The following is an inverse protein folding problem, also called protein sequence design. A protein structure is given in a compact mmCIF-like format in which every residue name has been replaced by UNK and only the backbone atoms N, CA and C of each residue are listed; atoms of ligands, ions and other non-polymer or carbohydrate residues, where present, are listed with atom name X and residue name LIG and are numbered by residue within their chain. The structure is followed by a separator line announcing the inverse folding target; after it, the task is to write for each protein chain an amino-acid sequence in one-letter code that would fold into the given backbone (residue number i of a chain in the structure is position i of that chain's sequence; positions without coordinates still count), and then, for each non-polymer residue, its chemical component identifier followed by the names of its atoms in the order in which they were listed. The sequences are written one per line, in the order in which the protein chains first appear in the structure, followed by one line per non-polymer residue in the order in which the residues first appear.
data_IF_343188767750
#
_entry.id   IF_343188767750
#
_cell.length_a   1.000
_cell.length_b   1.000
_cell.length_c   1.000
_cell.angle_alpha   90.00
_cell.angle_beta   90.00
_cell.angle_gamma   90.00
#
_symmetry.space_group_name_H-M   'P 1'
#
loop_
_entity.id
_entity.type
_entity.pdbx_description
1 polymer ?
#
# COMPACT_ATOMS: atom_id res chain seq x y z
N UNK A 1 -17.04 -60.35 24.73
CA UNK A 1 -16.14 -59.47 25.19
C UNK A 1 -16.74 -57.89 25.50
N UNK A 2 -16.85 -57.58 26.78
CA UNK A 2 -17.15 -56.45 27.08
C UNK A 2 -16.15 -55.01 27.43
N UNK A 3 -16.33 -54.22 26.34
CA UNK A 3 -15.73 -53.00 26.56
C UNK A 3 -16.07 -51.83 26.76
N UNK A 4 -15.20 -51.46 28.18
CA UNK A 4 -15.70 -50.44 28.46
C UNK A 4 -14.93 -48.97 28.27
N UNK A 5 -16.12 -47.82 27.26
CA UNK A 5 -15.38 -47.00 26.71
C UNK A 5 -14.84 -45.54 27.71
N UNK A 6 -13.01 -46.20 27.93
CA UNK A 6 -12.66 -44.55 29.19
C UNK A 6 -12.99 -43.53 28.36
N UNK A 7 -13.24 -42.61 28.61
CA UNK A 7 -13.18 -40.95 27.78
C UNK A 7 -11.69 -40.07 27.76
N UNK A 8 -11.25 -40.17 26.65
CA UNK A 8 -10.19 -39.80 26.89
C UNK A 8 -10.07 -37.90 27.27
N UNK A 9 -10.84 -37.29 28.44
CA UNK A 9 -10.64 -35.94 28.59
C UNK A 9 -9.72 -34.92 28.07
N UNK A 10 -8.25 -35.32 27.45
CA UNK A 10 -7.31 -34.52 26.95
C UNK A 10 -7.55 -34.19 25.51
N UNK A 11 -8.49 -34.45 24.46
CA UNK A 11 -8.72 -34.32 23.12
C UNK A 11 -9.36 -32.83 23.18
N UNK A 12 -9.45 -32.18 24.09
CA UNK A 12 -10.51 -30.81 23.65
C UNK A 12 -9.42 -29.59 24.51
N UNK A 13 -8.29 -29.48 23.46
CA UNK A 13 -7.78 -28.48 23.31
C UNK A 13 -7.57 -28.32 22.18
N UNK A 14 -8.69 -27.64 21.47
CA UNK A 14 -8.86 -26.92 19.71
C UNK A 14 -8.20 -25.88 20.17
N UNK A 15 -6.57 -26.25 19.48
CA UNK A 15 -5.80 -25.21 19.05
C UNK A 15 -6.01 -24.63 18.20
N UNK A 16 -6.62 -23.11 18.62
CA UNK A 16 -7.28 -22.37 17.84
C UNK A 16 -6.56 -21.80 16.62
N UNK A 17 -5.32 -22.09 16.71
CA UNK A 17 -4.18 -21.57 15.62
C UNK A 17 -3.72 -22.40 14.83
N UNK A 18 -4.20 -23.60 14.44
CA UNK A 18 -3.78 -24.18 13.32
C UNK A 18 -4.06 -23.99 12.32
N UNK A 19 -3.25 -23.71 11.02
CA UNK A 19 -4.27 -23.39 9.80
C UNK A 19 -4.96 -24.81 9.42
N UNK A 20 -6.34 -24.51 8.91
CA UNK A 20 -6.98 -25.49 8.52
C UNK A 20 -7.27 -25.54 7.05
N UNK A 21 -6.81 -24.61 5.91
CA UNK A 21 -6.62 -25.02 4.59
C UNK A 21 -5.27 -24.30 4.49
N UNK A 22 -4.85 -25.46 3.18
CA UNK A 22 -3.43 -25.81 2.28
C UNK A 22 -4.13 -25.02 0.90
N UNK A 23 -3.46 -23.64 0.64
CA UNK A 23 -3.32 -22.98 -0.54
C UNK A 23 -2.17 -23.75 -1.85
N UNK A 24 -2.30 -24.80 -2.67
CA UNK A 24 -1.21 -24.20 -3.51
C UNK A 24 -1.13 -23.46 -4.64
N UNK A 25 -0.16 -23.18 -4.86
CA UNK A 25 0.33 -21.75 -5.68
C UNK A 25 1.43 -22.30 -6.74
N UNK A 26 1.06 -22.29 -7.88
CA UNK A 26 2.00 -22.96 -9.06
C UNK A 26 2.40 -21.60 -9.93
N UNK A 27 3.86 -22.05 -9.78
CA UNK A 27 4.51 -21.14 -10.71
C UNK A 27 5.75 -21.03 -11.36
N UNK A 28 6.02 -20.86 -12.27
CA UNK A 28 6.99 -20.60 -13.18
C UNK A 28 8.44 -21.00 -12.28
N UNK A 29 9.75 -21.47 -12.71
CA UNK A 29 10.53 -21.42 -11.71
C UNK A 29 11.96 -20.28 -11.53
N UNK A 30 11.46 -19.03 -13.03
CA UNK A 30 11.70 -17.78 -12.69
C UNK A 30 10.66 -17.28 -11.84
N UNK A 31 9.89 -16.96 -11.41
CA UNK A 31 8.96 -16.70 -10.61
C UNK A 31 9.21 -17.31 -9.03
N UNK A 32 9.59 -18.85 -8.91
CA UNK A 32 9.98 -19.23 -7.67
C UNK A 32 11.46 -18.92 -7.12
N UNK A 33 11.98 -18.61 -7.39
CA UNK A 33 13.46 -17.87 -7.63
C UNK A 33 13.49 -16.43 -6.94
N UNK A 34 12.05 -15.45 -7.81
CA UNK A 34 11.93 -14.54 -7.26
C UNK A 34 11.17 -14.54 -5.78
N UNK A 35 10.73 -15.34 -5.80
CA UNK A 35 9.85 -15.02 -4.49
C UNK A 35 10.50 -15.77 -3.38
N UNK A 36 11.37 -16.76 -3.69
CA UNK A 36 12.57 -17.14 -2.14
C UNK A 36 13.31 -16.17 -2.15
N UNK A 37 14.37 -15.21 -3.16
CA UNK A 37 14.96 -14.10 -3.37
C UNK A 37 14.12 -13.18 -2.05
N UNK A 38 12.87 -12.67 -2.54
CA UNK A 38 12.18 -11.39 -1.66
C UNK A 38 12.01 -11.74 -0.11
N UNK A 39 11.32 -13.21 -0.22
CA UNK A 39 11.62 -14.12 1.10
C UNK A 39 12.26 -13.75 2.26
N UNK A 40 13.46 -14.35 1.20
CA UNK A 40 14.85 -14.08 2.50
C UNK A 40 15.11 -12.99 2.24
N UNK A 41 15.05 -11.68 1.61
CA UNK A 41 15.26 -10.07 1.91
C UNK A 41 14.15 -9.81 2.87
N UNK A 42 13.40 -10.20 3.12
CA UNK A 42 11.86 -9.89 4.24
C UNK A 42 12.46 -10.65 5.46
N UNK A 43 13.56 -11.48 5.93
CA UNK A 43 13.53 -12.74 6.58
C UNK A 43 12.43 -13.13 7.12
N UNK A 44 11.58 -13.99 6.01
CA UNK A 44 10.38 -14.93 6.18
C UNK A 44 10.63 -16.11 5.32
N UNK A 45 9.76 -17.16 5.36
CA UNK A 45 9.83 -17.98 4.77
C UNK A 45 8.92 -18.19 3.31
N UNK A 46 9.08 -18.62 2.00
CA UNK A 46 8.04 -17.93 1.20
C UNK A 46 6.92 -18.27 1.35
N UNK A 47 6.33 -19.17 2.05
CA UNK A 47 5.24 -19.28 2.49
C UNK A 47 4.46 -18.52 3.49
N UNK A 48 4.88 -17.42 4.33
CA UNK A 48 4.91 -16.27 5.01
C UNK A 48 4.58 -15.23 4.26
N UNK A 49 5.96 -15.58 3.03
CA UNK A 49 6.11 -14.10 2.49
C UNK A 49 4.90 -14.15 1.71
N UNK A 50 4.35 -15.35 0.57
CA UNK A 50 2.97 -15.30 -0.06
C UNK A 50 2.14 -14.64 0.78
N UNK A 51 1.88 -15.34 1.79
CA UNK A 51 0.51 -15.11 2.85
C UNK A 51 0.67 -13.32 3.17
N UNK A 52 1.93 -12.99 3.49
CA UNK A 52 1.93 -11.19 3.72
C UNK A 52 1.37 -10.31 2.46
N UNK A 53 1.73 -10.62 1.48
CA UNK A 53 1.62 -10.50 0.12
C UNK A 53 0.34 -10.41 -0.15
N UNK A 54 -0.40 -11.88 0.33
CA UNK A 54 -2.02 -11.95 -0.15
C UNK A 54 -2.82 -11.20 0.91
N UNK A 55 -2.37 -11.40 1.93
CA UNK A 55 -3.15 -10.67 2.86
C UNK A 55 -2.90 -9.15 3.51
N UNK A 56 -2.13 -8.80 2.38
CA UNK A 56 -1.40 -6.94 3.08
C UNK A 56 -1.60 -6.46 1.70
N UNK A 57 -1.83 -7.12 0.55
CA UNK A 57 -2.43 -6.53 -0.64
C UNK A 57 -4.03 -5.91 -0.64
N UNK A 58 -3.68 -4.67 -0.47
CA UNK A 58 -4.84 -3.94 -1.17
C UNK A 58 -5.05 -3.58 -2.71
N UNK A 59 -6.26 -4.33 -2.82
CA UNK A 59 -6.57 -4.45 -4.05
C UNK A 59 -7.15 -2.77 -4.47
N UNK A 60 -6.21 -2.18 -4.92
CA UNK A 60 -6.37 -0.84 -5.21
C UNK A 60 -7.18 -1.04 -6.42
N UNK A 61 -8.03 -0.35 -6.70
CA UNK A 61 -9.12 0.04 -7.66
C UNK A 61 -7.75 0.99 -8.73
N UNK A 62 -7.65 0.70 -9.71
CA UNK A 62 -7.00 1.68 -11.01
C UNK A 62 -7.80 2.56 -10.45
N UNK A 63 -6.59 3.96 -10.34
CA UNK A 63 -7.84 5.34 -10.21
C UNK A 63 -8.11 5.74 -11.55
N UNK A 64 -9.14 6.37 -11.58
CA UNK A 64 -10.04 6.65 -13.18
C UNK A 64 -9.05 7.83 -13.69
N UNK A 65 -9.59 7.76 -15.43
CA UNK A 65 -8.28 8.33 -15.94
C UNK A 65 -8.71 9.86 -15.81
N UNK A 66 -9.47 10.65 -15.18
CA UNK A 66 -10.18 11.91 -14.60
C UNK A 66 -9.18 11.89 -13.23
N UNK A 67 -9.12 11.16 -12.25
CA UNK A 67 -8.44 11.45 -11.27
C UNK A 67 -6.61 11.48 -11.70
N UNK A 68 -6.99 10.97 -12.69
CA UNK A 68 -4.78 10.69 -13.42
C UNK A 68 -4.99 12.33 -13.80
N UNK A 69 -5.57 12.80 -14.67
CA UNK A 69 -5.83 13.99 -15.29
C UNK A 69 -5.94 15.16 -14.46
N UNK A 70 -6.39 15.28 -13.14
CA UNK A 70 -6.80 16.45 -12.05
C UNK A 70 -5.36 16.26 -11.57
N UNK A 71 -5.01 15.23 -11.65
CA UNK A 71 -3.35 15.48 -10.63
C UNK A 71 -1.97 15.63 -11.33
N UNK A 72 -1.96 15.42 -12.91
CA UNK A 72 -1.29 16.01 -13.79
C UNK A 72 -1.45 17.47 -13.88
N UNK A 73 -2.77 17.98 -14.32
CA UNK A 73 -3.20 19.42 -14.28
C UNK A 73 -2.53 20.01 -12.73
N UNK A 74 -2.72 19.57 -11.66
CA UNK A 74 -2.66 20.08 -10.27
C UNK A 74 -0.86 20.32 -10.52
N UNK A 75 -0.32 19.05 -10.60
CA UNK A 75 1.11 19.29 -10.78
C UNK A 75 1.84 20.09 -11.24
N UNK A 76 1.27 20.43 -12.88
CA UNK A 76 1.93 21.55 -13.45
C UNK A 76 1.54 23.05 -12.61
N UNK A 77 0.73 23.16 -12.62
CA UNK A 77 -0.12 24.42 -11.79
C UNK A 77 0.85 24.33 -10.45
N UNK A 78 1.57 23.21 -9.63
CA UNK A 78 2.10 23.60 -8.73
C UNK A 78 3.29 23.88 -8.65
N UNK A 79 3.98 23.69 -10.48
CA UNK A 79 5.55 23.96 -10.47
C UNK A 79 5.14 25.68 -11.16
N UNK A 80 4.04 25.94 -12.23
CA UNK A 80 3.85 27.14 -12.26
C UNK A 80 3.70 28.16 -11.19
N UNK A 81 3.34 27.71 -10.13
CA UNK A 81 3.28 28.96 -8.84
C UNK A 81 4.43 28.24 -8.05
N UNK A 82 5.59 27.93 -8.19
CA UNK A 82 6.85 27.50 -7.76
C UNK A 82 7.47 28.49 -8.33
N UNK A 83 7.43 28.74 -9.74
CA UNK A 83 7.78 29.56 -10.56
C UNK A 83 8.16 30.58 -10.06
N UNK A 84 6.59 31.18 -9.73
CA UNK A 84 5.97 32.78 -9.33
C UNK A 84 6.27 32.71 -8.28
N UNK A 85 6.63 31.58 -7.23
CA UNK A 85 7.14 31.91 -5.97
C UNK A 85 8.54 32.39 -5.93
N UNK A 86 9.34 31.80 -6.58
CA UNK A 86 11.00 32.10 -7.02
C UNK A 86 10.94 33.70 -7.21
N UNK A 87 10.50 34.15 -8.29
CA UNK A 87 10.11 35.41 -8.55
C UNK A 87 9.99 36.32 -7.63
N UNK A 88 8.72 36.06 -6.79
CA UNK A 88 8.58 37.13 -6.10
C UNK A 88 9.45 36.87 -4.59
N UNK A 89 10.27 36.22 -4.50
CA UNK A 89 11.53 36.20 -3.61
C UNK A 89 12.48 37.05 -4.22
N UNK A 90 12.51 37.06 -5.45
CA UNK A 90 13.74 37.78 -6.38
C UNK A 90 13.38 39.14 -5.81
N UNK A 91 12.41 39.12 -6.47
CA UNK A 91 11.46 40.66 -6.79
C UNK A 91 11.59 41.73 -4.93
N UNK A 92 11.88 40.73 -3.85
CA UNK A 92 11.62 41.31 -2.55
C UNK A 92 9.55 41.61 -2.58
N UNK A 93 9.13 40.86 -2.97
CA UNK A 93 7.61 41.27 -3.49
C UNK A 93 6.97 40.35 -2.36
N UNK A 94 6.61 40.62 -1.10
CA UNK A 94 6.13 39.86 -0.14
C UNK A 94 4.72 39.25 -0.57
N UNK A 95 3.75 40.09 -1.18
CA UNK A 95 2.60 39.95 -1.77
C UNK A 95 2.82 38.71 -2.64
N UNK A 96 3.34 39.09 -3.13
CA UNK A 96 3.67 37.83 -4.50
C UNK A 96 3.70 36.42 -3.82
N UNK A 97 5.12 36.27 -2.48
CA UNK A 97 5.27 35.29 -1.84
C UNK A 97 4.37 34.46 -1.17
N UNK A 98 3.34 35.58 -0.42
CA UNK A 98 2.17 35.15 0.31
C UNK A 98 1.20 34.37 -0.80
N UNK A 99 0.96 35.33 -1.63
CA UNK A 99 -0.31 34.51 -2.40
C UNK A 99 0.29 33.30 -3.43
N UNK A 100 1.78 33.13 -3.31
CA UNK A 100 2.02 31.48 -3.78
C UNK A 100 2.06 30.65 -2.76
N UNK A 101 2.40 30.99 -1.82
CA UNK A 101 1.91 29.71 -0.66
C UNK A 101 0.68 29.30 -0.58
N UNK A 102 -0.65 30.73 -0.47
CA UNK A 102 -1.85 30.36 -0.19
C UNK A 102 -2.13 29.34 -1.52
N UNK A 103 -1.53 29.63 -3.02
CA UNK A 103 -2.11 28.81 -3.93
C UNK A 103 -1.28 27.16 -4.06
N UNK A 104 -0.57 27.28 -3.08
CA UNK A 104 0.32 26.03 -3.04
C UNK A 104 -0.63 25.24 -1.83
N UNK A 105 -1.09 25.83 -1.08
CA UNK A 105 -1.48 25.05 -0.15
C UNK A 105 -2.92 24.38 -0.36
N UNK A 106 -3.61 25.29 -1.03
CA UNK A 106 -5.21 25.07 -2.11
C UNK A 106 -4.56 23.68 -3.30
N UNK A 107 -3.59 23.63 -4.26
CA UNK A 107 -3.26 22.83 -4.99
C UNK A 107 -3.23 21.45 -3.91
N UNK A 108 -2.72 21.61 -2.93
CA UNK A 108 -2.12 20.63 -2.04
C UNK A 108 -3.22 19.77 -1.67
N UNK A 109 -4.19 20.62 -1.00
CA UNK A 109 -5.27 20.66 -0.71
C UNK A 109 -6.78 19.57 -1.53
N UNK A 110 -6.13 19.82 -3.15
CA UNK A 110 -7.48 19.64 -4.28
C UNK A 110 -6.81 18.06 -4.71
N UNK A 111 -5.41 18.07 -4.46
CA UNK A 111 -4.78 16.74 -4.37
C UNK A 111 -5.11 16.17 -3.29
N UNK A 112 -5.40 16.14 -2.35
CA UNK A 112 -5.34 15.30 -1.07
C UNK A 112 -6.94 14.55 -1.05
N UNK A 113 -8.32 16.13 -1.82
CA UNK A 113 -9.15 15.50 -1.88
C UNK A 113 -9.99 14.72 -2.91
N UNK A 114 -8.70 15.15 -3.86
CA UNK A 114 -9.43 13.98 -5.10
C UNK A 114 -8.77 12.73 -4.66
N UNK A 115 -7.77 12.46 -4.39
CA UNK A 115 -6.98 11.18 -3.83
C UNK A 115 -7.49 10.47 -2.82
N UNK A 116 -8.38 10.63 -1.59
CA UNK A 116 -9.13 10.09 -0.67
C UNK A 116 -10.43 9.84 -1.53
#
# INVERSE_FOLDING_TARGET
MNYTKVPNKSLIEVEKNKRNRCIQVYVLDKEKAAIEKRAKESGKTSSDFLRSCGLEQKIVTKPSTNLVSIRLQAENLKNHVLSHKHLAVEASDQRGLETAENLLSLIDTIILTALK
#
